data_IF_859941515249
#
_entry.id   IF_859941515249
#
_cell.length_a   1.000
_cell.length_b   1.000
_cell.length_c   1.000
_cell.angle_alpha   90.00
_cell.angle_beta   90.00
_cell.angle_gamma   90.00
#
_symmetry.space_group_name_H-M   'P 1'
#
loop_
_entity.id
_entity.type
_entity.pdbx_description
1 polymer ?
#
# COMPACT_ATOMS: atom_id res chain seq x y z
N UNK A 1 -24.13 24.13 -35.85
CA UNK A 1 -24.63 23.91 -34.62
C UNK A 1 -23.37 23.32 -34.37
N UNK A 2 -22.52 23.55 -33.18
CA UNK A 2 -21.06 22.70 -32.88
C UNK A 2 -21.59 20.90 -32.89
N UNK A 3 -20.98 20.10 -33.68
CA UNK A 3 -21.35 18.69 -32.94
C UNK A 3 -21.35 18.59 -31.62
N UNK A 4 -21.57 17.03 -31.68
CA UNK A 4 -21.25 16.11 -30.53
C UNK A 4 -19.50 16.37 -30.09
N UNK A 5 -18.93 15.60 -31.30
CA UNK A 5 -17.76 15.49 -31.27
C UNK A 5 -16.79 16.84 -30.89
N UNK A 6 -17.56 18.30 -31.36
CA UNK A 6 -16.68 19.10 -30.85
C UNK A 6 -17.30 19.78 -29.76
N UNK A 7 -18.24 19.54 -29.05
CA UNK A 7 -18.47 19.52 -27.64
C UNK A 7 -17.53 18.73 -26.43
N UNK A 8 -17.23 17.59 -26.87
CA UNK A 8 -16.26 16.77 -26.29
C UNK A 8 -14.90 17.20 -26.13
N UNK A 9 -14.73 17.66 -27.24
CA UNK A 9 -13.04 18.68 -27.59
C UNK A 9 -13.25 19.47 -26.76
N UNK A 10 -14.03 20.75 -26.58
CA UNK A 10 -13.99 21.48 -25.71
C UNK A 10 -13.69 21.49 -24.49
N UNK A 11 -14.80 20.56 -23.82
CA UNK A 11 -14.65 19.89 -22.54
C UNK A 11 -13.41 19.32 -22.00
N UNK A 12 -12.71 18.44 -23.03
CA UNK A 12 -11.60 17.76 -22.45
C UNK A 12 -10.47 19.18 -22.78
N UNK A 13 -10.67 19.74 -23.42
CA UNK A 13 -9.15 21.12 -23.44
C UNK A 13 -9.39 21.82 -22.21
N UNK A 14 -11.21 22.11 -21.87
CA UNK A 14 -11.17 23.32 -20.59
C UNK A 14 -10.80 21.86 -19.64
N UNK A 15 -10.59 21.02 -19.06
CA UNK A 15 -10.41 19.72 -18.14
C UNK A 15 -8.90 19.94 -18.25
N UNK A 16 -8.48 19.70 -19.39
CA UNK A 16 -6.86 20.24 -19.60
C UNK A 16 -6.32 21.25 -18.92
N UNK A 17 -7.07 22.78 -19.50
CA UNK A 17 -6.53 24.15 -18.87
C UNK A 17 -6.77 23.93 -17.24
N UNK A 18 -7.85 23.64 -16.70
CA UNK A 18 -8.45 23.71 -15.18
C UNK A 18 -6.89 22.71 -14.58
N UNK A 19 -6.29 21.56 -15.14
CA UNK A 19 -5.70 20.76 -14.35
C UNK A 19 -3.99 21.30 -14.84
N UNK A 20 -3.80 22.43 -15.62
CA UNK A 20 -2.26 23.22 -15.76
C UNK A 20 -2.72 23.95 -14.72
N UNK A 21 -3.91 24.99 -14.65
CA UNK A 21 -3.78 26.36 -13.74
C UNK A 21 -3.94 26.08 -12.75
N UNK A 22 -4.81 24.98 -11.78
CA UNK A 22 -5.53 24.00 -11.14
C UNK A 22 -3.97 23.48 -10.63
N UNK A 23 -3.05 22.70 -11.43
CA UNK A 23 -1.70 21.83 -10.84
C UNK A 23 -2.54 20.82 -10.80
N UNK A 24 -1.77 19.49 -11.21
CA UNK A 24 -1.65 18.08 -10.49
C UNK A 24 -0.74 18.43 -9.19
N UNK A 25 -1.29 17.86 -8.23
CA UNK A 25 -0.42 18.14 -6.99
C UNK A 25 0.75 18.64 -7.20
N UNK A 26 1.30 19.53 -6.43
CA UNK A 26 2.27 20.01 -6.71
C UNK A 26 3.96 19.09 -6.63
N UNK A 27 4.83 18.84 -7.26
CA UNK A 27 5.67 17.68 -7.06
C UNK A 27 6.14 17.85 -5.56
N UNK A 28 5.83 16.49 -5.32
CA UNK A 28 6.09 16.43 -3.65
C UNK A 28 7.44 16.16 -4.11
N UNK A 29 8.63 17.28 -3.13
CA UNK A 29 9.43 16.82 -3.03
C UNK A 29 10.18 15.52 -2.99
N UNK A 30 10.46 14.80 -3.64
CA UNK A 30 10.75 13.19 -3.59
C UNK A 30 11.50 13.11 -1.79
N UNK A 31 10.58 12.25 -1.29
CA UNK A 31 10.76 12.04 0.17
C UNK A 31 12.21 11.59 0.21
N UNK A 32 12.94 11.62 0.85
CA UNK A 32 14.36 11.67 1.30
C UNK A 32 14.16 10.41 1.85
N UNK A 33 14.00 9.31 0.98
CA UNK A 33 14.15 7.97 1.58
C UNK A 33 15.58 8.17 2.26
N UNK A 34 16.17 8.77 2.55
CA UNK A 34 17.23 8.47 4.02
C UNK A 34 17.11 6.96 4.29
N UNK A 35 18.06 6.25 3.66
CA UNK A 35 18.16 4.74 3.75
C UNK A 35 18.75 5.19 5.67
N UNK A 36 17.69 4.86 5.79
CA UNK A 36 18.05 4.48 7.80
C UNK A 36 19.53 4.35 7.92
N UNK A 37 20.41 5.04 8.10
CA UNK A 37 21.56 4.81 9.08
C UNK A 37 21.16 3.97 9.97
N UNK A 38 22.42 2.56 10.17
CA UNK A 38 22.12 1.62 11.05
C UNK A 38 21.62 1.94 12.27
N UNK A 39 20.35 1.49 12.68
CA UNK A 39 19.79 2.42 13.74
C UNK A 39 20.35 1.82 14.75
N UNK A 40 21.48 1.91 15.40
CA UNK A 40 22.16 1.56 16.78
C UNK A 40 22.02 2.44 17.78
N UNK A 41 20.93 3.17 17.69
CA UNK A 41 21.28 4.41 18.69
C UNK A 41 20.20 5.73 19.19
N UNK A 42 19.17 4.65 19.10
CA UNK A 42 18.10 5.47 20.00
C UNK A 42 16.41 4.88 20.82
N UNK A 43 16.94 4.39 21.55
CA UNK A 43 16.72 3.28 22.56
C UNK A 43 16.29 3.79 24.20
N UNK A 44 16.48 5.02 24.42
CA UNK A 44 16.17 5.87 25.92
C UNK A 44 15.09 6.42 26.01
N UNK A 45 14.23 6.00 26.69
CA UNK A 45 12.63 6.39 28.05
C UNK A 45 11.73 7.54 27.05
N UNK A 46 10.64 6.53 26.73
CA UNK A 46 9.88 6.40 27.44
C UNK A 46 8.12 5.52 27.59
N UNK A 47 7.73 5.03 28.51
CA UNK A 47 6.52 4.65 28.33
C UNK A 47 5.55 3.98 28.01
N UNK A 48 5.07 2.59 28.75
CA UNK A 48 4.35 1.61 28.01
C UNK A 48 2.72 1.56 27.95
N UNK A 49 2.31 1.20 26.77
CA UNK A 49 1.20 0.47 26.54
C UNK A 49 1.44 -0.54 25.44
N UNK A 50 2.29 -1.31 25.42
CA UNK A 50 1.67 -2.98 24.49
C UNK A 50 1.41 -2.53 23.35
N UNK A 51 2.23 -2.49 22.00
CA UNK A 51 3.62 -3.21 21.82
C UNK A 51 4.01 -3.21 20.33
N UNK A 52 5.19 -2.58 20.12
CA UNK A 52 5.92 -3.21 19.39
C UNK A 52 7.40 -3.33 19.82
N UNK A 53 8.00 -5.05 20.13
CA UNK A 53 9.36 -4.60 20.26
C UNK A 53 10.26 -3.93 19.28
N UNK A 54 10.92 -3.12 19.86
CA UNK A 54 12.15 -2.85 18.45
C UNK A 54 12.57 -3.89 18.20
N UNK A 55 12.62 -3.91 16.46
CA UNK A 55 13.26 -4.81 15.31
C UNK A 55 14.66 -5.72 15.89
N UNK A 56 14.11 -6.73 15.79
CA UNK A 56 14.89 -7.76 16.04
C UNK A 56 15.51 -7.99 14.99
N UNK A 57 16.67 -8.93 15.27
CA UNK A 57 17.57 -9.47 14.18
C UNK A 57 17.11 -10.58 12.90
N UNK A 58 15.90 -10.55 13.25
CA UNK A 58 14.97 -11.66 12.16
C UNK A 58 13.94 -10.58 12.08
N UNK A 59 13.84 -9.58 11.17
CA UNK A 59 13.15 -8.74 10.76
C UNK A 59 13.23 -9.03 9.11
N UNK A 60 12.70 -9.93 9.14
CA UNK A 60 12.61 -10.31 7.50
C UNK A 60 10.94 -10.26 7.42
N UNK A 61 10.08 -10.17 5.71
CA UNK A 61 9.39 -10.16 5.29
C UNK A 61 8.52 -11.46 5.63
N UNK A 62 9.42 -12.29 5.47
CA UNK A 62 9.24 -13.92 5.56
C UNK A 62 8.46 -14.16 7.44
N UNK A 63 9.64 -13.35 8.20
CA UNK A 63 8.99 -13.59 9.59
C UNK A 63 7.38 -12.92 10.19
N UNK A 64 7.44 -11.55 9.30
CA UNK A 64 6.45 -11.21 9.40
C UNK A 64 4.97 -11.67 8.83
N UNK A 65 5.14 -12.49 7.26
CA UNK A 65 4.51 -13.33 6.87
C UNK A 65 4.08 -14.60 7.94
N UNK A 66 4.76 -15.27 8.48
CA UNK A 66 4.65 -16.19 9.14
C UNK A 66 4.36 -15.64 10.70
N UNK A 67 4.29 -14.61 11.17
CA UNK A 67 3.29 -14.04 12.16
C UNK A 67 2.38 -13.67 11.84
N UNK A 68 1.96 -13.28 10.73
CA UNK A 68 0.35 -12.78 10.16
C UNK A 68 -0.60 -14.00 10.02
N UNK A 69 0.33 -15.16 9.91
CA UNK A 69 -0.28 -16.50 9.31
C UNK A 69 -1.27 -17.47 10.54
N UNK A 70 -0.13 -17.03 11.54
CA UNK A 70 -0.44 -17.65 12.62
C UNK A 70 -1.40 -16.62 13.85
N UNK A 71 -1.51 -15.46 13.21
CA UNK A 71 -1.84 -14.61 13.98
C UNK A 71 -3.51 -14.66 14.45
N UNK A 72 -4.31 -14.71 15.80
CA UNK A 72 -5.67 -15.28 16.08
C UNK A 72 -6.10 -14.05 16.99
N UNK A 73 -5.42 -12.41 17.20
CA UNK A 73 -5.98 -11.48 17.69
C UNK A 73 -7.32 -10.39 17.65
N UNK A 74 -7.89 -11.19 16.35
CA UNK A 74 -9.51 -10.65 15.98
C UNK A 74 -10.11 -11.46 15.46
N UNK A 75 -11.42 -11.34 15.24
CA UNK A 75 -12.27 -12.36 14.69
C UNK A 75 -12.22 -12.38 13.17
N UNK A 76 -11.72 -12.32 12.25
CA UNK A 76 -10.97 -12.37 10.98
C UNK A 76 -10.31 -13.31 10.83
N UNK A 77 -9.41 -13.92 11.68
CA UNK A 77 -8.51 -14.84 11.86
C UNK A 77 -9.81 -16.35 11.68
N UNK A 78 -10.74 -15.97 12.44
CA UNK A 78 -11.88 -17.33 11.97
C UNK A 78 -12.25 -17.54 11.03
N UNK A 79 -12.20 -16.97 9.75
CA UNK A 79 -13.15 -16.78 8.75
C UNK A 79 -12.00 -16.84 7.43
N UNK A 80 -10.88 -16.65 7.64
CA UNK A 80 -9.84 -16.79 6.52
C UNK A 80 -9.61 -18.01 6.58
N UNK A 81 -9.47 -18.58 5.50
CA UNK A 81 -8.52 -19.66 5.13
C UNK A 81 -7.49 -19.64 4.21
N UNK A 82 -6.62 -18.38 3.91
CA UNK A 82 -5.34 -18.06 4.18
C UNK A 82 -5.13 -16.23 4.65
N UNK A 83 -3.77 -15.95 5.46
CA UNK A 83 -3.29 -14.80 5.71
C UNK A 83 -2.94 -14.14 4.32
N UNK A 84 -3.01 -13.17 3.70
CA UNK A 84 -2.32 -12.64 2.70
C UNK A 84 -1.42 -11.53 2.83
N UNK A 85 -0.17 -11.70 3.59
CA UNK A 85 0.64 -10.69 3.85
C UNK A 85 1.58 -9.41 3.04
N UNK A 86 0.95 -9.80 1.82
CA UNK A 86 2.27 -8.85 0.61
C UNK A 86 2.68 -9.66 -0.31
N UNK A 87 2.98 -9.23 -1.57
CA UNK A 87 4.09 -9.83 -2.42
C UNK A 87 4.71 -8.42 -3.07
N UNK A 88 6.28 -8.75 -3.74
CA UNK A 88 6.60 -7.74 -4.57
C UNK A 88 7.57 -7.86 -3.87
N UNK A 89 8.96 -6.37 -4.40
CA UNK A 89 10.25 -6.22 -3.92
C UNK A 89 10.21 -5.90 -2.95
N UNK A 90 11.66 -6.38 -2.21
CA UNK A 90 12.08 -5.54 -0.52
C UNK A 90 12.26 -4.42 -0.68
N UNK A 91 12.68 -3.73 -1.58
CA UNK A 91 13.38 -2.44 -1.63
C UNK A 91 12.00 -1.53 -3.03
N UNK A 92 10.96 -1.68 -2.71
CA UNK A 92 9.86 -0.93 -4.14
C UNK A 92 9.57 0.74 -3.99
N UNK A 93 10.19 1.05 -4.91
CA UNK A 93 9.77 2.88 -4.94
C UNK A 93 8.28 3.06 -4.40
N UNK A 94 7.39 2.36 -5.02
CA UNK A 94 5.88 2.64 -4.72
C UNK A 94 5.16 1.13 -3.90
N UNK A 95 4.49 1.47 -2.83
CA UNK A 95 4.05 0.39 -2.45
C UNK A 95 2.72 0.82 -2.51
N UNK A 96 1.77 -0.26 -2.94
CA UNK A 96 0.28 -0.13 -2.99
C UNK A 96 -0.70 -0.81 -2.04
N UNK A 97 -1.51 -0.27 -0.91
CA UNK A 97 -2.13 -0.64 0.21
C UNK A 97 -3.70 -0.74 -0.26
N UNK A 98 -4.32 -2.09 -0.33
CA UNK A 98 -5.85 -1.92 -0.18
C UNK A 98 -6.24 -2.12 0.98
N UNK A 99 -7.78 -2.37 0.30
CA UNK A 99 -8.26 -2.49 2.23
C UNK A 99 -7.96 -3.70 2.87
N UNK A 100 -8.08 -5.10 2.29
CA UNK A 100 -8.30 -6.47 2.70
C UNK A 100 -8.11 -7.72 1.94
N UNK A 101 -7.89 -8.81 1.97
CA UNK A 101 -7.89 -9.47 1.04
C UNK A 101 -9.84 -10.13 0.57
N UNK A 102 -10.03 -10.48 -0.58
CA UNK A 102 -11.37 -10.81 -1.13
C UNK A 102 -11.47 -12.55 -1.15
N UNK A 103 -12.04 -12.74 -2.02
CA UNK A 103 -12.34 -13.87 -1.74
C UNK A 103 -11.82 -15.07 -2.75
N UNK A 104 -10.80 -14.38 -4.00
CA UNK A 104 -9.75 -15.19 -4.66
C UNK A 104 -8.60 -15.18 -4.09
N UNK A 105 -7.91 -14.04 -3.26
CA UNK A 105 -7.18 -13.47 -1.99
C UNK A 105 -6.82 -14.51 -1.45
N UNK A 106 -7.91 -14.69 -0.91
CA UNK A 106 -7.90 -15.90 0.40
C UNK A 106 -7.94 -16.91 -0.11
N UNK A 107 -8.47 -17.60 -0.63
CA UNK A 107 -7.92 -18.80 -1.57
C UNK A 107 -7.17 -19.20 -1.50
N UNK A 108 -6.20 -17.89 -3.00
CA UNK A 108 -4.48 -18.20 -3.30
C UNK A 108 -3.71 -18.10 -2.40
N UNK A 109 -3.70 -17.00 -1.25
CA UNK A 109 -3.01 -16.42 -0.50
C UNK A 109 -2.35 -14.95 -1.03
N UNK A 110 -2.34 -14.68 -2.11
CA UNK A 110 -2.04 -13.80 -2.83
C UNK A 110 -2.30 -12.81 -3.00
N UNK A 111 -1.72 -11.04 -2.88
CA UNK A 111 -2.80 -10.03 -2.91
C UNK A 111 -2.69 -9.86 -4.26
N UNK A 112 -4.28 -8.86 -4.69
CA UNK A 112 -4.81 -8.63 -5.96
C UNK A 112 -5.12 -9.06 -6.85
N UNK A 113 -4.80 -10.68 -7.00
CA UNK A 113 -5.64 -11.62 -7.53
C UNK A 113 -6.48 -11.48 -8.54
N UNK A 114 -7.86 -11.19 -7.77
CA UNK A 114 -9.28 -11.13 -7.96
C UNK A 114 -9.79 -10.05 -9.47
N UNK A 115 -10.72 -9.30 -9.65
CA UNK A 115 -11.67 -8.79 -10.70
C UNK A 115 -10.28 -6.68 -10.53
N UNK A 116 -10.63 -6.57 -9.23
CA UNK A 116 -9.84 -5.63 -8.49
C UNK A 116 -8.34 -5.19 -8.75
N UNK A 117 -7.54 -6.55 -8.65
CA UNK A 117 -6.22 -6.89 -9.22
C UNK A 117 -6.04 -6.63 -11.04
N UNK A 118 -7.08 -7.59 -11.48
CA UNK A 118 -6.86 -7.28 -13.02
C UNK A 118 -6.99 -6.02 -13.45
N UNK A 119 -7.42 -5.05 -12.59
CA UNK A 119 -7.83 -3.20 -12.81
C UNK A 119 -6.83 -2.75 -12.74
N UNK A 120 -5.45 -3.31 -11.78
CA UNK A 120 -4.25 -2.99 -11.34
C UNK A 120 -3.36 -3.19 -12.06
N UNK A 121 -3.16 -4.12 -12.91
CA UNK A 121 -2.16 -4.57 -13.46
C UNK A 121 -2.65 -4.16 -14.60
#
# INVERSE_FOLDING_TARGET
>A
MPTDETEALYRALDLLEDAIDGGYRSARPLPDFVQPEPMAKACAARDASTGGSPASANDSLESVAAESARCRKCRLAAGRKRSVPGEGALRPLVLIIGEGPGGEEDATGRPFVGPAGQLLD
#
